data_IF_085093950966
#
_entry.id   IF_085093950966
#
_cell.length_a   1.000
_cell.length_b   1.000
_cell.length_c   1.000
_cell.angle_alpha   90.00
_cell.angle_beta   90.00
_cell.angle_gamma   90.00
#
_symmetry.space_group_name_H-M   'P 1'
#
loop_
_entity.id
_entity.type
_entity.pdbx_description
1 polymer ?
#
# COMPACT_ATOMS: atom_id res chain seq x y z
N UNK A 1 31.06 7.02 19.31
CA UNK A 1 32.25 8.04 18.62
C UNK A 1 31.08 9.43 18.77
N UNK A 2 31.04 10.04 19.66
CA UNK A 2 29.82 11.04 19.94
C UNK A 2 30.91 12.48 19.65
N UNK A 3 30.52 13.94 19.31
CA UNK A 3 30.76 15.02 19.93
C UNK A 3 29.43 15.76 19.31
N UNK A 4 28.07 16.54 19.92
CA UNK A 4 28.32 17.54 20.94
C UNK A 4 28.27 19.13 19.87
N UNK A 5 27.60 19.99 20.14
CA UNK A 5 26.11 20.25 20.86
C UNK A 5 25.72 22.05 20.83
N UNK A 6 24.02 22.60 20.98
CA UNK A 6 24.08 23.39 21.27
C UNK A 6 24.41 24.81 20.68
N UNK A 7 23.21 25.61 20.26
CA UNK A 7 23.21 27.04 21.29
C UNK A 7 21.76 27.33 21.15
N UNK A 8 21.88 27.84 22.54
CA UNK A 8 20.85 28.56 23.28
C UNK A 8 19.63 29.69 22.94
N UNK A 9 18.35 29.71 23.87
CA UNK A 9 17.44 30.63 23.19
C UNK A 9 17.31 31.84 24.37
N UNK A 10 16.58 32.91 24.18
CA UNK A 10 16.10 33.75 24.95
C UNK A 10 15.48 34.42 24.31
N UNK A 11 14.25 35.01 24.31
CA UNK A 11 13.48 35.66 25.96
C UNK A 11 12.24 35.82 25.73
N UNK A 12 11.14 35.96 27.16
CA UNK A 12 9.89 35.89 26.52
C UNK A 12 9.30 37.16 26.91
N UNK A 13 7.89 37.28 27.00
CA UNK A 13 6.74 37.99 27.97
C UNK A 13 6.29 39.13 27.74
N UNK A 14 5.19 39.93 27.85
CA UNK A 14 4.10 40.14 28.79
C UNK A 14 2.89 40.44 28.28
N UNK A 15 1.42 40.49 29.05
CA UNK A 15 0.25 40.62 29.07
C UNK A 15 -0.02 41.74 28.83
N UNK A 16 -1.36 42.03 28.57
CA UNK A 16 -2.68 42.42 28.39
C UNK A 16 -2.98 43.89 29.48
N UNK A 17 -3.68 44.82 28.94
CA UNK A 17 -4.93 45.42 29.73
C UNK A 17 -4.29 47.02 29.62
N UNK A 18 -5.23 47.91 29.57
CA UNK A 18 -6.93 48.52 29.16
C UNK A 18 -7.03 49.83 28.73
N UNK A 19 -8.51 50.03 28.26
CA UNK A 19 -8.90 51.17 27.78
C UNK A 19 -8.64 53.06 28.23
N UNK A 20 -8.62 54.28 27.72
CA UNK A 20 -8.97 55.10 27.93
C UNK A 20 -8.88 55.86 26.13
N UNK A 21 -10.32 56.25 26.27
CA UNK A 21 -10.27 57.68 24.66
C UNK A 21 -9.09 58.88 24.85
N UNK A 22 -9.61 59.34 23.21
CA UNK A 22 -9.11 60.39 22.65
C UNK A 22 -8.86 60.43 21.54
N UNK A 23 -9.80 61.24 20.54
CA UNK A 23 -9.47 62.34 19.07
C UNK A 23 -8.90 61.66 18.00
N UNK A 24 -8.90 62.34 17.00
CA UNK A 24 -8.06 62.84 15.81
C UNK A 24 -7.91 61.23 15.17
N UNK A 25 -8.15 61.60 13.98
CA UNK A 25 -7.75 60.80 12.77
C UNK A 25 -6.73 61.51 12.07
N UNK A 26 -5.49 60.71 11.67
CA UNK A 26 -4.28 60.54 10.63
C UNK A 26 -4.38 60.22 9.44
N UNK A 27 -3.57 60.02 8.66
CA UNK A 27 -4.17 59.50 7.07
C UNK A 27 -3.47 57.88 6.78
N UNK A 28 -4.13 57.16 6.18
CA UNK A 28 -4.01 55.63 5.78
C UNK A 28 -2.65 55.82 5.54
N UNK A 29 -1.63 54.79 6.15
CA UNK A 29 0.01 54.65 5.50
C UNK A 29 -0.46 53.70 4.06
N UNK A 30 0.34 54.32 3.03
CA UNK A 30 0.82 53.75 2.19
C UNK A 30 1.72 52.35 2.19
N UNK A 31 0.88 51.17 2.33
CA UNK A 31 1.14 49.91 2.04
C UNK A 31 2.43 49.86 0.75
N UNK A 32 3.55 49.82 0.73
CA UNK A 32 4.68 49.61 0.24
C UNK A 32 4.48 48.14 -0.02
N UNK A 33 3.98 47.11 -0.86
CA UNK A 33 3.89 46.14 -1.33
C UNK A 33 5.52 45.20 -1.80
N UNK A 34 6.68 45.54 -0.56
CA UNK A 34 7.91 44.67 -1.02
C UNK A 34 7.74 43.16 -1.96
N UNK A 35 6.97 43.15 -3.17
CA UNK A 35 7.85 41.85 -3.50
C UNK A 35 8.75 41.22 -3.51
N UNK A 36 9.04 40.32 -2.72
CA UNK A 36 10.22 39.60 -2.54
C UNK A 36 10.40 38.45 -3.88
N UNK A 37 11.34 38.89 -4.73
CA UNK A 37 11.37 37.94 -6.04
C UNK A 37 12.08 36.50 -5.28
N UNK A 38 11.10 35.81 -4.99
CA UNK A 38 12.22 34.71 -4.63
C UNK A 38 12.71 33.60 -6.06
N UNK A 39 14.07 34.25 -6.64
CA UNK A 39 14.64 33.75 -7.84
C UNK A 39 14.83 32.23 -7.54
N UNK A 40 13.82 31.00 -7.70
CA UNK A 40 14.21 29.78 -8.32
C UNK A 40 15.74 29.75 -8.75
N UNK A 41 16.48 29.40 -8.20
CA UNK A 41 17.59 28.30 -8.18
C UNK A 41 17.56 27.62 -9.11
N UNK A 42 17.63 27.86 -10.85
CA UNK A 42 17.58 26.54 -11.40
C UNK A 42 18.45 25.30 -10.59
N UNK A 43 17.54 24.34 -10.18
CA UNK A 43 18.30 23.02 -10.34
C UNK A 43 19.11 22.66 -11.03
N UNK A 44 20.74 22.41 -11.06
CA UNK A 44 22.08 22.31 -10.99
C UNK A 44 21.91 20.63 -11.84
N UNK A 45 20.51 20.05 -11.21
CA UNK A 45 21.06 18.82 -10.92
C UNK A 45 19.96 17.90 -12.45
N UNK A 46 21.05 17.00 -13.19
CA UNK A 46 20.19 16.49 -14.08
C UNK A 46 19.16 15.57 -13.85
N UNK A 47 18.27 15.43 -14.66
CA UNK A 47 17.18 14.97 -14.34
C UNK A 47 16.90 13.90 -15.72
N UNK A 48 16.73 12.39 -15.41
CA UNK A 48 16.10 11.76 -16.34
C UNK A 48 14.58 11.51 -16.36
N UNK A 49 13.78 11.73 -17.95
CA UNK A 49 12.91 10.95 -18.39
C UNK A 49 13.23 9.94 -19.05
N UNK A 50 12.16 9.18 -19.30
CA UNK A 50 11.75 7.88 -19.76
C UNK A 50 10.53 8.23 -20.02
N UNK A 51 10.26 8.03 -21.73
CA UNK A 51 8.52 7.60 -22.31
C UNK A 51 8.48 6.45 -22.84
N UNK A 52 7.55 5.71 -23.12
CA UNK A 52 7.70 4.70 -23.46
C UNK A 52 6.64 5.10 -24.90
N UNK A 53 6.92 4.61 -25.76
CA UNK A 53 5.78 4.86 -27.03
C UNK A 53 4.44 4.13 -26.94
N UNK A 54 4.17 4.36 -26.22
CA UNK A 54 2.30 4.11 -26.08
C UNK A 54 1.84 4.90 -24.67
N UNK A 55 0.36 5.59 -24.62
CA UNK A 55 0.35 6.18 -24.01
C UNK A 55 -0.10 5.38 -22.41
N UNK A 56 -0.35 4.15 -22.70
CA UNK A 56 -0.94 3.78 -21.76
C UNK A 56 -0.31 2.55 -21.29
N UNK A 57 0.78 2.08 -21.95
CA UNK A 57 1.95 1.70 -21.80
C UNK A 57 1.45 -0.40 -21.38
N UNK A 58 0.34 -0.46 -22.03
CA UNK A 58 -0.51 -1.74 -22.46
C UNK A 58 0.02 -2.28 -23.80
N UNK A 59 0.86 -4.04 -23.95
CA UNK A 59 1.42 -4.05 -25.03
C UNK A 59 0.61 -5.69 -25.20
N UNK A 60 0.72 -6.42 -26.54
CA UNK A 60 0.87 -7.75 -26.74
C UNK A 60 2.28 -8.60 -26.35
N UNK A 61 2.26 -9.73 -25.78
CA UNK A 61 3.28 -10.60 -26.13
C UNK A 61 3.83 -10.72 -27.34
N UNK A 62 5.33 -9.97 -27.82
CA UNK A 62 6.23 -10.10 -28.61
C UNK A 62 5.73 -8.83 -29.99
N UNK A 63 5.16 -7.72 -28.92
CA UNK A 63 4.95 -6.51 -29.71
C UNK A 63 6.79 -5.86 -29.01
N UNK A 64 7.06 -5.62 -30.16
CA UNK A 64 7.81 -4.35 -29.91
C UNK A 64 7.51 -3.14 -29.33
N UNK A 65 8.80 -2.75 -27.85
CA UNK A 65 8.52 -1.42 -26.81
C UNK A 65 9.61 -0.87 -27.02
N UNK A 66 9.68 0.62 -27.84
CA UNK A 66 10.52 1.88 -27.52
C UNK A 66 10.51 2.30 -26.45
N UNK A 67 11.70 3.08 -25.31
CA UNK A 67 12.22 3.78 -24.62
C UNK A 67 12.79 4.70 -25.37
N UNK A 68 11.90 6.07 -24.90
CA UNK A 68 12.89 7.18 -25.58
C UNK A 68 13.67 8.05 -23.81
N UNK A 69 14.39 8.25 -24.47
CA UNK A 69 14.97 8.50 -23.30
C UNK A 69 15.89 10.03 -23.42
N UNK A 70 15.91 10.64 -22.19
CA UNK A 70 16.37 12.23 -21.93
C UNK A 70 16.71 12.52 -20.88
N UNK A 71 18.06 12.98 -20.98
CA UNK A 71 18.71 13.55 -19.40
C UNK A 71 18.73 15.48 -19.81
N UNK A 72 17.87 15.87 -19.11
CA UNK A 72 17.93 17.03 -18.71
C UNK A 72 18.30 17.96 -17.92
N UNK A 73 19.37 18.90 -18.09
CA UNK A 73 19.81 20.07 -17.27
C UNK A 73 18.77 21.50 -17.02
N UNK A 74 17.98 21.24 -16.72
CA UNK A 74 16.94 22.15 -16.90
C UNK A 74 15.50 21.53 -17.76
N UNK A 75 15.94 22.76 -18.63
CA UNK A 75 14.93 22.34 -20.04
C UNK A 75 15.64 21.92 -20.91
N UNK A 76 16.77 21.70 -21.01
CA UNK A 76 17.83 21.35 -21.88
C UNK A 76 18.38 20.24 -21.86
N UNK A 77 18.35 19.21 -22.98
CA UNK A 77 19.02 17.94 -22.89
C UNK A 77 20.61 17.82 -23.11
N UNK A 78 20.85 17.35 -22.18
CA UNK A 78 22.67 16.88 -21.86
C UNK A 78 23.24 16.39 -23.35
N UNK A 79 24.27 17.17 -23.51
CA UNK A 79 25.16 16.93 -24.97
C UNK A 79 26.24 16.03 -24.77
N UNK A 80 26.59 15.93 -23.54
CA UNK A 80 28.04 14.85 -22.77
C UNK A 80 27.88 14.21 -21.72
N UNK A 81 28.75 13.34 -21.60
CA UNK A 81 28.44 11.73 -20.77
C UNK A 81 27.11 10.73 -21.45
N UNK A 82 27.89 10.19 -20.35
CA UNK A 82 27.02 8.59 -20.97
C UNK A 82 26.09 8.20 -19.99
N UNK A 83 24.57 7.42 -20.26
CA UNK A 83 24.21 7.00 -19.73
C UNK A 83 23.95 5.12 -19.48
N UNK A 84 23.87 4.74 -18.40
CA UNK A 84 23.67 3.09 -18.42
C UNK A 84 22.30 2.50 -18.55
N UNK A 85 21.91 1.52 -19.12
CA UNK A 85 20.32 1.24 -19.28
C UNK A 85 20.42 -0.37 -18.82
N UNK A 86 19.28 -0.88 -18.10
CA UNK A 86 18.66 -2.04 -18.26
C UNK A 86 17.44 -2.47 -18.88
N UNK A 87 17.46 -3.68 -19.34
CA UNK A 87 15.96 -3.82 -19.42
C UNK A 87 15.96 -5.35 -18.99
N UNK A 88 14.59 -5.58 -18.20
CA UNK A 88 14.44 -6.82 -17.34
C UNK A 88 12.84 -7.36 -17.14
N UNK A 89 12.24 -8.06 -17.16
CA UNK A 89 10.90 -8.76 -17.02
C UNK A 89 10.70 -8.28 -15.30
N UNK A 90 10.10 -7.12 -15.31
CA UNK A 90 10.11 -6.82 -14.12
C UNK A 90 11.07 -6.57 -12.73
N UNK A 91 12.14 -6.59 -13.52
CA UNK A 91 13.45 -6.75 -12.69
C UNK A 91 13.79 -8.24 -12.25
N UNK A 92 13.18 -8.91 -12.45
CA UNK A 92 13.92 -10.49 -12.70
C UNK A 92 15.04 -10.64 -14.00
N UNK A 93 15.87 -11.03 -13.87
CA UNK A 93 17.02 -11.01 -14.37
C UNK A 93 17.46 -9.61 -15.19
N UNK A 94 18.28 -9.77 -16.01
CA UNK A 94 18.77 -8.80 -17.28
C UNK A 94 18.37 -9.32 -18.77
N UNK A 95 17.54 -8.70 -19.27
CA UNK A 95 17.47 -8.58 -21.13
C UNK A 95 18.26 -8.74 -21.48
N UNK A 96 18.32 -7.18 -21.84
CA UNK A 96 19.55 -6.73 -22.17
C UNK A 96 19.92 -5.40 -21.18
N UNK A 97 21.38 -5.03 -21.62
CA UNK A 97 21.88 -3.73 -21.04
C UNK A 97 23.03 -3.24 -22.00
N UNK A 98 23.60 -2.15 -21.30
CA UNK A 98 24.38 -1.30 -22.10
C UNK A 98 24.73 -0.09 -22.10
N UNK A 99 25.55 1.01 -22.45
CA UNK A 99 25.53 2.43 -22.34
C UNK A 99 25.10 2.97 -23.37
N UNK A 100 24.68 4.27 -23.51
CA UNK A 100 24.60 5.29 -24.32
C UNK A 100 25.46 6.75 -24.35
N UNK A 101 26.04 7.18 -25.42
CA UNK A 101 26.62 8.49 -25.02
C UNK A 101 25.45 9.89 -25.35
N UNK A 102 25.49 11.00 -24.57
CA UNK A 102 24.49 11.37 -24.46
C UNK A 102 25.09 12.34 -25.56
N UNK A 103 23.94 12.87 -26.49
CA UNK A 103 24.34 13.93 -27.67
C UNK A 103 23.78 14.83 -27.81
N UNK A 104 22.76 15.37 -26.75
CA UNK A 104 21.72 16.73 -26.57
C UNK A 104 20.72 16.34 -27.86
N UNK A 105 20.00 14.97 -27.70
CA UNK A 105 18.86 14.94 -28.33
C UNK A 105 18.47 13.01 -27.49
N UNK A 106 17.15 13.31 -27.35
CA UNK A 106 16.41 11.86 -26.62
C UNK A 106 17.42 10.62 -27.64
N UNK A 107 17.64 9.60 -27.02
CA UNK A 107 18.05 8.71 -27.06
C UNK A 107 17.54 6.89 -26.70
N UNK A 108 17.12 6.44 -28.19
CA UNK A 108 16.31 5.19 -28.15
C UNK A 108 16.70 3.70 -27.62
N UNK A 109 15.72 3.12 -26.82
CA UNK A 109 16.47 1.94 -26.40
C UNK A 109 15.02 1.18 -26.16
N UNK A 110 15.03 -0.04 -27.65
CA UNK A 110 13.85 -0.98 -27.40
C UNK A 110 14.22 -2.70 -27.26
N UNK A 111 12.80 -3.33 -27.11
CA UNK A 111 13.33 -4.63 -26.35
C UNK A 111 11.25 -5.19 -26.64
N UNK A 112 11.31 -5.99 -25.85
CA UNK A 112 10.08 -6.97 -26.24
C UNK A 112 10.20 -8.39 -24.92
N UNK A 113 8.75 -8.70 -24.93
CA UNK A 113 9.01 -9.99 -24.40
C UNK A 113 7.92 -10.64 -24.69
N UNK A 114 8.75 -12.18 -24.69
CA UNK A 114 8.03 -13.31 -25.48
C UNK A 114 6.49 -14.22 -24.64
N UNK A 115 6.58 -13.70 -23.49
CA UNK A 115 6.08 -13.93 -22.05
C UNK A 115 5.14 -12.65 -21.46
N UNK A 116 3.69 -13.20 -20.68
CA UNK A 116 3.02 -12.08 -20.33
C UNK A 116 4.18 -11.70 -19.05
N UNK A 117 3.84 -10.51 -18.90
CA UNK A 117 5.02 -9.76 -17.97
C UNK A 117 5.31 -8.25 -18.06
N UNK A 118 6.63 -7.70 -17.46
CA UNK A 118 6.49 -6.09 -17.54
C UNK A 118 7.85 -5.37 -17.92
N UNK A 119 8.03 -5.30 -19.35
CA UNK A 119 9.21 -4.85 -19.58
C UNK A 119 9.50 -3.56 -19.03
N UNK A 120 10.66 -3.77 -18.53
CA UNK A 120 10.97 -2.63 -17.46
C UNK A 120 12.21 -2.06 -17.45
N UNK A 121 12.87 -0.60 -18.21
CA UNK A 121 13.63 0.33 -18.51
C UNK A 121 14.08 0.64 -16.98
N UNK A 122 15.61 0.25 -16.79
CA UNK A 122 16.14 1.28 -15.69
C UNK A 122 16.98 1.66 -16.49
N UNK A 123 17.08 3.59 -16.35
CA UNK A 123 18.63 4.35 -17.05
C UNK A 123 19.17 4.50 -15.44
N UNK A 124 20.23 5.03 -15.16
CA UNK A 124 21.07 5.37 -14.86
C UNK A 124 22.19 6.31 -15.18
N UNK A 125 21.98 7.78 -14.73
CA UNK A 125 22.89 8.76 -15.21
C UNK A 125 24.05 9.29 -13.94
N UNK A 126 25.10 9.37 -14.37
CA UNK A 126 26.28 9.14 -12.99
C UNK A 126 27.45 10.26 -13.28
N UNK A 127 27.17 11.85 -14.22
CA UNK A 127 28.49 12.34 -14.27
C UNK A 127 29.26 12.61 -13.54
N UNK A 128 30.78 13.09 -13.53
CA UNK A 128 31.70 13.32 -12.71
C UNK A 128 31.45 14.20 -11.76
N UNK A 129 31.49 13.92 -10.06
CA UNK A 129 31.52 14.95 -9.36
C UNK A 129 29.61 15.35 -8.82
N UNK A 130 28.81 14.39 -9.47
CA UNK A 130 27.54 14.48 -8.86
C UNK A 130 26.96 12.93 -8.26
N UNK A 131 25.95 13.08 -7.18
CA UNK A 131 25.11 12.00 -7.67
C UNK A 131 24.50 11.33 -8.76
N UNK A 132 24.50 9.89 -8.58
CA UNK A 132 23.77 9.14 -9.58
C UNK A 132 22.23 9.55 -9.65
N UNK A 133 22.00 9.80 -10.82
CA UNK A 133 20.37 9.71 -10.80
C UNK A 133 19.79 8.40 -11.53
N UNK A 134 18.60 7.65 -11.11
CA UNK A 134 18.14 6.33 -11.73
C UNK A 134 16.68 6.68 -11.90
N UNK A 135 16.02 6.45 -13.04
CA UNK A 135 14.78 6.34 -13.42
C UNK A 135 14.66 4.84 -14.11
N UNK A 136 13.15 4.95 -13.66
CA UNK A 136 12.05 3.64 -14.14
C UNK A 136 11.36 3.71 -15.19
N UNK A 137 10.88 3.50 -15.86
CA UNK A 137 9.73 3.00 -16.72
C UNK A 137 9.82 1.55 -17.34
N UNK A 138 8.34 1.41 -17.79
CA UNK A 138 8.09 -0.12 -17.40
C UNK A 138 6.95 0.15 -19.02
N UNK A 139 6.49 -1.21 -19.32
CA UNK A 139 5.09 -1.51 -20.19
C UNK A 139 4.70 -2.64 -19.91
N UNK A 140 3.48 -2.86 -19.85
CA UNK A 140 2.65 -4.08 -19.48
C UNK A 140 2.43 -4.96 -20.32
N UNK A 141 3.00 -5.85 -20.85
CA UNK A 141 3.22 -7.07 -21.93
C UNK A 141 1.97 -8.17 -21.45
N UNK A 142 0.79 -8.74 -21.86
CA UNK A 142 -0.28 -8.84 -21.40
C UNK A 142 -0.61 -9.14 -20.52
N UNK A 143 -0.62 -8.55 -19.07
CA UNK A 143 -0.64 -8.56 -17.63
C UNK A 143 -1.91 -9.17 -17.85
N UNK A 144 -2.94 -9.50 -18.23
CA UNK A 144 -4.39 -10.28 -17.72
C UNK A 144 -3.75 -11.46 -17.78
N UNK A 145 -3.00 -12.32 -18.32
CA UNK A 145 -2.29 -13.32 -18.85
C UNK A 145 -1.14 -13.82 -17.74
N UNK A 146 -1.05 -13.36 -16.62
CA UNK A 146 -0.21 -13.46 -15.46
C UNK A 146 -0.49 -14.64 -15.02
N UNK A 147 -0.76 -15.70 -14.44
CA UNK A 147 -0.76 -16.71 -13.56
C UNK A 147 -0.30 -16.96 -12.15
N UNK A 148 -0.64 -18.13 -11.63
CA UNK A 148 -0.44 -18.09 -10.20
C UNK A 148 1.65 -18.70 -10.89
N UNK A 149 2.63 -18.30 -9.60
CA UNK A 149 3.53 -18.81 -9.75
C UNK A 149 4.03 -20.21 -9.73
N UNK A 150 2.71 -21.05 -8.61
CA UNK A 150 2.42 -22.48 -8.23
C UNK A 150 1.27 -22.54 -7.82
N UNK A 151 0.59 -23.80 -8.11
CA UNK A 151 -0.46 -24.52 -7.83
C UNK A 151 -0.74 -24.17 -6.46
N UNK A 152 -2.35 -24.14 -5.93
CA UNK A 152 -2.80 -23.87 -4.37
C UNK A 152 -2.49 -25.00 -3.52
N UNK A 153 -2.05 -25.02 -2.63
CA UNK A 153 -1.95 -26.37 -1.62
C UNK A 153 -3.29 -26.83 -1.70
N UNK A 154 -3.13 -28.38 -1.58
CA UNK A 154 -4.39 -29.04 -1.75
C UNK A 154 -4.92 -29.02 -0.43
N UNK A 155 -4.26 -28.80 0.62
CA UNK A 155 -5.02 -28.45 1.94
C UNK A 155 -5.04 -27.39 2.36
N UNK A 156 -5.35 -26.58 1.75
CA UNK A 156 -5.30 -24.85 2.12
C UNK A 156 -6.71 -24.42 2.49
N UNK A 157 -7.51 -25.18 1.80
CA UNK A 157 -9.12 -24.79 2.43
C UNK A 157 -9.25 -25.57 4.04
N UNK A 158 -8.94 -26.84 4.26
CA UNK A 158 -8.77 -27.46 5.32
C UNK A 158 -7.80 -27.11 6.37
N UNK A 159 -6.81 -26.12 6.30
CA UNK A 159 -5.78 -25.53 7.06
C UNK A 159 -6.93 -24.57 7.65
N UNK A 160 -7.36 -23.58 6.67
CA UNK A 160 -7.61 -22.10 6.76
C UNK A 160 -8.97 -22.33 7.77
N UNK A 161 -9.82 -23.25 7.01
CA UNK A 161 -10.81 -24.20 8.07
C UNK A 161 -10.68 -24.33 9.98
N UNK A 162 -9.67 -25.16 9.55
CA UNK A 162 -9.25 -25.48 11.22
C UNK A 162 -8.64 -24.27 11.70
N UNK A 163 -8.23 -23.15 11.34
CA UNK A 163 -7.68 -21.92 12.13
C UNK A 163 -8.82 -20.99 12.24
N UNK A 164 -10.32 -20.93 11.50
CA UNK A 164 -11.38 -20.50 11.81
C UNK A 164 -11.80 -20.77 13.03
N UNK A 165 -12.25 -22.51 12.75
CA UNK A 165 -12.61 -23.10 13.95
C UNK A 165 -12.23 -22.95 15.08
N UNK A 166 -10.42 -23.11 15.15
CA UNK A 166 -9.62 -22.40 16.38
C UNK A 166 -10.03 -21.12 17.13
N UNK A 167 -10.31 -20.03 16.31
CA UNK A 167 -10.64 -18.71 16.35
C UNK A 167 -11.78 -18.97 17.16
N UNK A 168 -13.10 -19.51 16.50
CA UNK A 168 -14.60 -19.75 17.42
C UNK A 168 -14.70 -20.05 18.07
N UNK A 169 -13.78 -20.69 18.82
CA UNK A 169 -13.49 -21.35 20.49
C UNK A 169 -13.19 -19.85 21.50
N UNK A 170 -12.59 -19.38 20.70
CA UNK A 170 -12.60 -17.88 21.24
C UNK A 170 -13.79 -17.05 22.02
N UNK A 171 -14.20 -16.70 23.17
CA UNK A 171 -15.37 -15.95 23.28
C UNK A 171 -15.16 -14.82 22.74
N UNK A 172 -15.89 -14.13 21.74
CA UNK A 172 -15.73 -12.62 21.62
C UNK A 172 -16.11 -11.38 22.39
N UNK A 173 -15.37 -11.35 23.39
CA UNK A 173 -15.11 -10.44 24.70
C UNK A 173 -14.94 -9.19 23.84
N UNK A 174 -15.46 -8.12 23.84
CA UNK A 174 -15.45 -6.72 23.34
C UNK A 174 -15.57 -5.49 24.18
N UNK A 175 -14.59 -4.86 24.45
CA UNK A 175 -14.54 -3.52 25.38
C UNK A 175 -14.59 -2.26 24.05
N UNK A 176 -15.36 -1.59 24.71
CA UNK A 176 -15.69 0.02 24.00
C UNK A 176 -15.20 0.69 24.48
N UNK A 177 -14.36 1.57 24.56
CA UNK A 177 -14.16 2.91 25.18
C UNK A 177 -14.47 3.68 24.29
N UNK A 178 -15.06 4.91 24.65
CA UNK A 178 -15.34 6.44 23.77
C UNK A 178 -14.10 7.38 23.71
N UNK A 179 -13.75 7.33 22.38
CA UNK A 179 -12.96 8.71 22.34
C UNK A 179 -13.75 10.11 21.95
N UNK A 180 -13.78 10.98 23.04
CA UNK A 180 -14.08 11.97 22.92
C UNK A 180 -13.87 12.43 22.06
N UNK A 181 -14.96 14.01 21.60
CA UNK A 181 -14.31 15.16 20.33
C UNK A 181 -14.59 14.56 19.12
N UNK A 182 -14.87 13.59 18.64
CA UNK A 182 -15.02 13.18 17.42
C UNK A 182 -16.82 13.89 17.34
N UNK A 183 -17.02 14.03 16.00
CA UNK A 183 -18.45 14.33 14.88
C UNK A 183 -18.81 13.03 15.22
N UNK A 184 -18.80 11.96 15.37
CA UNK A 184 -19.61 10.89 14.80
C UNK A 184 -19.01 9.50 16.21
N UNK A 185 -20.50 9.09 16.92
CA UNK A 185 -19.96 7.84 17.92
C UNK A 185 -18.70 7.29 17.60
N UNK A 186 -17.45 7.55 18.42
CA UNK A 186 -16.58 6.24 18.44
C UNK A 186 -15.59 5.60 19.14
N UNK A 187 -15.03 4.71 19.30
CA UNK A 187 -14.61 4.43 20.46
C UNK A 187 -13.42 3.38 19.69
N UNK A 188 -12.52 3.16 21.34
CA UNK A 188 -11.32 1.98 21.43
C UNK A 188 -12.13 1.04 21.06
N UNK A 189 -11.95 -0.09 20.23
CA UNK A 189 -12.55 -1.27 20.31
C UNK A 189 -11.09 -2.42 20.64
N UNK A 190 -11.39 -3.33 21.67
CA UNK A 190 -10.51 -4.27 22.19
C UNK A 190 -11.23 -5.57 21.93
N UNK A 191 -10.97 -6.52 20.82
CA UNK A 191 -12.30 -7.91 20.82
C UNK A 191 -11.29 -8.85 21.19
N UNK A 192 -11.35 -9.62 21.96
CA UNK A 192 -10.59 -10.81 22.42
C UNK A 192 -10.75 -11.46 20.99
N UNK A 193 -9.27 -12.11 20.68
CA UNK A 193 -8.63 -13.11 19.64
C UNK A 193 -7.96 -14.09 19.92
N UNK A 194 -7.97 -14.96 19.20
CA UNK A 194 -6.85 -15.92 18.90
C UNK A 194 -5.01 -15.42 19.04
N UNK A 195 -4.66 -15.28 20.31
CA UNK A 195 -3.22 -14.31 19.81
C UNK A 195 -3.20 -13.31 20.78
N UNK A 196 -2.91 -12.44 19.80
CA UNK A 196 -3.12 -10.74 19.74
C UNK A 196 -4.31 -10.36 20.13
N UNK A 197 -5.24 -9.58 20.31
CA UNK A 197 -6.69 -8.80 20.21
C UNK A 197 -6.76 -8.45 19.15
N UNK A 198 -8.07 -8.02 18.72
CA UNK A 198 -8.38 -7.22 17.92
C UNK A 198 -8.43 -5.76 18.87
N UNK A 199 -7.47 -4.70 18.04
CA UNK A 199 -6.96 -3.49 18.03
C UNK A 199 -7.48 -2.79 17.32
N UNK A 200 -7.74 -1.92 17.94
CA UNK A 200 -9.07 -0.61 16.68
C UNK A 200 -9.99 0.28 16.97
N UNK A 201 -10.15 1.44 16.35
CA UNK A 201 -11.12 2.45 15.98
C UNK A 201 -11.80 1.79 15.62
N UNK A 202 -13.34 2.28 16.15
CA UNK A 202 -14.57 1.79 15.68
C UNK A 202 -15.65 3.01 15.92
N UNK A 203 -16.38 3.66 14.68
CA UNK A 203 -16.93 4.31 14.27
C UNK A 203 -18.33 4.22 13.37
N UNK A 204 -19.76 4.62 14.13
CA UNK A 204 -20.81 4.57 13.47
C UNK A 204 -21.90 5.75 13.62
N UNK A 205 -22.55 6.01 12.80
CA UNK A 205 -23.65 7.03 12.80
C UNK A 205 -24.47 6.79 14.19
N UNK A 206 -24.69 8.28 14.57
CA UNK A 206 -25.45 8.64 15.69
C UNK A 206 -27.24 7.66 15.22
N UNK A 207 -27.74 7.36 16.28
CA UNK A 207 -29.54 7.07 15.51
C UNK A 207 -29.56 5.55 14.58
N UNK A 208 -28.71 5.05 14.25
CA UNK A 208 -28.86 4.27 12.86
C UNK A 208 -29.25 3.33 13.36
N UNK A 209 -30.79 2.82 12.54
CA UNK A 209 -31.97 1.94 12.52
C UNK A 209 -31.28 0.97 12.31
N UNK A 210 -31.48 -0.08 12.85
CA UNK A 210 -31.12 -1.79 13.13
C UNK A 210 -31.18 -2.07 11.38
N UNK A 211 -30.01 -2.84 10.92
CA UNK A 211 -29.83 -3.56 9.49
C UNK A 211 -30.32 -2.21 8.44
N UNK A 212 -29.26 -1.15 8.57
CA UNK A 212 -29.54 -0.06 8.51
C UNK A 212 -28.23 0.39 7.01
N UNK A 213 -27.26 -0.12 7.83
CA UNK A 213 -25.92 0.19 7.47
C UNK A 213 -24.79 -0.83 6.87
N UNK A 214 -24.01 -0.46 5.61
CA UNK A 214 -22.78 -1.56 5.06
C UNK A 214 -21.78 -1.17 6.19
N UNK A 215 -20.72 -2.30 5.87
CA UNK A 215 -19.78 -2.22 6.85
C UNK A 215 -18.37 -1.62 6.21
N UNK A 216 -17.49 -0.81 6.40
CA UNK A 216 -16.14 -0.81 5.70
C UNK A 216 -14.97 -1.25 6.97
N UNK A 217 -14.54 -2.21 6.75
CA UNK A 217 -13.40 -2.32 7.49
C UNK A 217 -11.55 -1.63 6.59
N UNK A 218 -10.92 -0.75 7.42
CA UNK A 218 -10.21 -0.24 6.81
C UNK A 218 -8.77 -1.26 7.56
N UNK A 219 -7.85 -1.38 6.82
CA UNK A 219 -6.29 -2.19 6.81
C UNK A 219 -5.34 -1.73 6.46
N UNK A 220 -4.39 -1.62 7.44
CA UNK A 220 -3.00 -0.33 7.01
C UNK A 220 -1.72 -1.61 6.65
N UNK A 221 -1.31 -0.54 5.68
CA UNK A 221 0.23 -0.69 4.84
C UNK A 221 1.04 -1.37 6.06
N UNK A 222 2.71 -1.59 5.51
CA UNK A 222 3.57 -2.64 6.97
C UNK A 222 3.85 -1.23 7.44
N UNK A 223 4.43 -2.00 8.87
CA UNK A 223 5.00 -0.60 10.34
C UNK A 223 4.15 -0.82 11.24
N UNK A 224 4.72 -0.33 12.35
CA UNK A 224 4.28 -0.61 13.65
C UNK A 224 3.77 0.68 14.07
N UNK A 225 2.33 0.67 14.15
CA UNK A 225 1.69 2.30 14.32
C UNK A 225 0.13 2.20 15.00
N UNK A 226 -0.19 3.23 15.45
CA UNK A 226 -1.61 3.61 15.91
C UNK A 226 -2.46 2.89 14.67
N UNK A 227 -3.72 2.36 15.07
CA UNK A 227 -5.13 2.77 14.01
C UNK A 227 -5.23 3.81 14.00
N UNK A 228 -5.80 4.29 12.28
CA UNK A 228 -6.12 5.32 12.04
C UNK A 228 -7.49 5.90 12.42
N UNK A 229 -7.85 6.81 13.20
CA UNK A 229 -9.19 7.31 13.43
C UNK A 229 -9.93 8.44 12.78
N UNK A 230 -8.59 8.82 11.28
CA UNK A 230 -9.09 9.65 10.42
C UNK A 230 -9.72 8.63 9.07
N UNK A 231 -9.40 7.93 9.56
CA UNK A 231 -9.82 6.84 8.50
C UNK A 231 -11.66 6.01 8.89
N UNK A 232 -11.75 5.88 9.93
CA UNK A 232 -12.95 5.28 11.02
C UNK A 232 -13.62 6.55 10.67
N UNK A 233 -13.36 7.45 11.06
CA UNK A 233 -14.48 8.77 11.17
C UNK A 233 -14.93 8.87 9.52
N UNK A 234 -14.28 9.06 9.11
CA UNK A 234 -14.34 9.20 7.34
C UNK A 234 -15.77 8.09 6.89
N UNK A 235 -15.38 6.50 7.28
CA UNK A 235 -16.77 5.84 7.25
C UNK A 235 -17.75 5.93 7.48
N UNK A 236 -17.58 6.40 8.47
CA UNK A 236 -18.76 6.54 9.66
C UNK A 236 -19.51 7.87 9.16
N UNK A 237 -18.90 9.00 8.92
CA UNK A 237 -19.49 10.17 8.10
C UNK A 237 -20.26 10.02 7.02
N UNK A 238 -20.13 8.56 6.32
CA UNK A 238 -20.76 8.33 4.44
C UNK A 238 -21.59 7.27 5.10
N UNK A 239 -22.07 7.24 6.49
CA UNK A 239 -23.03 5.99 6.56
C UNK A 239 -23.16 4.96 6.27
N UNK A 240 -21.50 4.09 6.92
CA UNK A 240 -21.63 2.70 7.14
C UNK A 240 -20.83 2.77 8.50
N UNK A 241 -20.89 1.05 9.32
CA UNK A 241 -20.11 0.41 10.45
C UNK A 241 -18.69 0.81 10.04
N UNK A 242 -17.79 1.76 10.47
CA UNK A 242 -16.97 1.94 9.89
C UNK A 242 -15.12 1.19 11.03
N UNK A 243 -14.41 0.27 10.97
CA UNK A 243 -13.83 -0.03 11.61
C UNK A 243 -12.04 0.05 10.77
N UNK A 244 -10.87 0.52 11.75
CA UNK A 244 -9.40 0.64 11.12
C UNK A 244 -8.79 -0.09 12.59
N UNK A 245 -8.69 -1.32 11.80
CA UNK A 245 -7.79 -2.33 13.02
C UNK A 245 -6.24 -2.46 13.15
N UNK A 246 -5.71 -2.16 14.04
CA UNK A 246 -4.02 -2.29 14.28
C UNK A 246 -4.05 -3.91 14.16
N UNK A 247 -2.89 -3.91 13.13
CA UNK A 247 -2.62 -4.93 12.38
C UNK A 247 -2.22 -6.11 13.25
N UNK A 248 -1.28 -5.27 14.18
CA UNK A 248 -0.27 -5.87 15.33
C UNK A 248 -0.95 -6.19 16.60
N UNK A 249 -2.77 -6.00 16.54
CA UNK A 249 -3.03 -6.02 18.02
C UNK A 249 -2.73 -4.89 19.49
N UNK A 250 -1.86 -3.78 18.64
CA UNK A 250 -1.20 -3.31 19.96
C UNK A 250 -2.22 -2.02 20.40
N UNK A 251 -2.39 -1.46 21.47
CA UNK A 251 -3.27 -0.45 21.80
C UNK A 251 -3.26 0.91 21.34
N UNK A 252 -4.45 1.36 20.86
CA UNK A 252 -4.38 2.39 19.93
C UNK A 252 -3.58 3.78 20.69
N UNK A 253 -3.60 4.87 20.47
CA UNK A 253 -3.57 6.35 20.34
C UNK A 253 -2.42 6.99 21.84
N UNK A 254 -1.28 5.77 21.87
CA UNK A 254 -0.42 5.77 22.71
C UNK A 254 0.82 6.90 21.46
N UNK A 255 1.69 7.30 21.90
CA UNK A 255 3.12 8.35 22.01
C UNK A 255 3.58 7.63 20.43
N UNK A 256 4.09 8.48 19.95
CA UNK A 256 4.71 7.66 18.59
C UNK A 256 5.97 7.35 18.88
N UNK A 257 6.59 7.31 20.17
CA UNK A 257 7.84 6.42 21.29
C UNK A 257 7.47 5.31 21.14
N UNK A 258 6.23 4.90 21.62
CA UNK A 258 5.77 3.67 22.05
C UNK A 258 5.84 2.80 20.73
N UNK A 259 5.10 2.88 19.74
CA UNK A 259 5.50 2.24 18.62
C UNK A 259 6.56 2.35 18.15
N UNK A 260 7.49 3.11 17.96
CA UNK A 260 8.99 3.14 17.71
C UNK A 260 9.52 1.65 18.21
N UNK A 261 9.67 1.93 19.65
CA UNK A 261 10.00 0.80 20.57
C UNK A 261 9.59 -0.57 20.17
N UNK A 262 8.32 -0.49 20.03
CA UNK A 262 8.16 -1.85 19.44
C UNK A 262 8.47 -2.08 18.39
N UNK A 263 8.30 -1.36 17.38
CA UNK A 263 9.28 -1.85 16.10
C UNK A 263 10.73 -1.90 16.58
N UNK A 264 11.44 -1.38 17.76
CA UNK A 264 12.87 -1.62 17.48
C UNK A 264 12.95 -3.36 17.94
N UNK A 265 12.21 -3.10 18.77
CA UNK A 265 12.05 -4.69 19.59
C UNK A 265 11.33 -5.76 19.34
N UNK A 266 10.09 -6.07 19.79
CA UNK A 266 9.05 -6.96 20.05
C UNK A 266 9.19 -7.39 18.30
N UNK A 267 8.56 -6.37 17.56
CA UNK A 267 8.16 -6.39 16.55
C UNK A 267 9.13 -6.45 15.01
N UNK A 268 10.15 -5.96 15.98
CA UNK A 268 11.27 -6.46 14.82
C UNK A 268 11.35 -7.26 13.54
N UNK A 269 11.27 -6.64 12.51
CA UNK A 269 11.59 -7.45 11.49
C UNK A 269 9.95 -8.89 11.67
N UNK A 270 8.84 -8.07 12.28
CA UNK A 270 7.75 -9.49 12.20
C UNK A 270 7.59 -9.78 11.47
N UNK A 271 7.42 -9.60 9.84
CA UNK A 271 7.41 -10.48 8.52
C UNK A 271 7.35 -11.68 8.05
N UNK A 272 9.08 -11.91 8.99
CA UNK A 272 9.96 -13.13 8.62
C UNK A 272 9.41 -13.84 9.90
N UNK A 273 8.87 -13.08 11.12
CA UNK A 273 8.71 -14.17 12.26
C UNK A 273 7.69 -15.59 12.21
N UNK A 274 8.79 -16.80 12.31
CA UNK A 274 8.25 -17.95 12.61
C UNK A 274 7.97 -18.48 10.61
N UNK A 275 8.52 -17.68 9.83
CA UNK A 275 7.94 -18.27 8.42
C UNK A 275 8.73 -19.83 7.90
N UNK A 276 9.08 -20.28 8.96
CA UNK A 276 9.80 -22.07 8.52
C UNK A 276 8.41 -22.85 8.56
N UNK A 277 7.35 -22.31 9.34
CA UNK A 277 6.18 -22.47 9.45
C UNK A 277 4.74 -22.26 9.55
N UNK A 278 3.79 -22.78 8.53
CA UNK A 278 2.78 -22.49 8.07
C UNK A 278 2.14 -22.01 9.35
N UNK A 279 2.10 -22.62 10.58
CA UNK A 279 1.39 -23.02 12.00
C UNK A 279 1.91 -21.48 12.80
N UNK A 280 3.22 -21.25 12.55
CA UNK A 280 3.79 -20.70 13.52
C UNK A 280 4.22 -18.59 12.33
N UNK A 281 3.63 -18.94 11.25
CA UNK A 281 3.96 -17.62 10.21
C UNK A 281 3.41 -16.46 10.86
N UNK A 282 3.88 -15.41 11.58
CA UNK A 282 3.57 -14.06 12.37
C UNK A 282 2.45 -13.88 11.17
N UNK A 283 2.18 -14.07 9.95
CA UNK A 283 0.87 -13.51 9.36
C UNK A 283 -0.26 -14.31 9.65
N UNK A 284 -0.40 -15.70 9.78
CA UNK A 284 -1.44 -15.98 10.69
C UNK A 284 -2.18 -15.47 11.31
N UNK A 285 -1.96 -15.04 12.78
CA UNK A 285 -2.53 -14.57 13.79
C UNK A 285 -2.96 -12.39 12.83
N UNK A 286 -2.35 -12.14 12.28
CA UNK A 286 -2.99 -11.31 11.28
C UNK A 286 -4.38 -11.32 10.89
N UNK A 287 -4.46 -12.84 10.14
CA UNK A 287 -5.58 -12.68 9.27
C UNK A 287 -6.48 -13.66 10.27
N UNK A 288 -6.61 -13.97 11.40
CA UNK A 288 -7.38 -14.61 11.90
C UNK A 288 -7.67 -12.88 12.98
N UNK A 289 -7.09 -11.97 13.10
CA UNK A 289 -7.54 -10.93 13.03
C UNK A 289 -8.67 -10.25 12.55
N UNK A 290 -8.18 -10.12 11.54
CA UNK A 290 -9.52 -9.69 9.85
C UNK A 290 -10.75 -10.53 10.31
N UNK A 291 -10.95 -12.49 10.54
CA UNK A 291 -11.70 -12.88 11.01
C UNK A 291 -12.38 -12.09 12.20
N UNK A 292 -11.82 -11.69 12.92
CA UNK A 292 -12.10 -11.26 14.45
C UNK A 292 -13.18 -10.35 14.44
N UNK A 293 -12.50 -9.34 13.80
CA UNK A 293 -12.62 -8.25 13.04
C UNK A 293 -14.23 -8.09 12.45
N UNK A 294 -14.16 -8.83 11.51
CA UNK A 294 -15.50 -9.40 10.51
C UNK A 294 -16.44 -9.47 12.19
N UNK A 295 -16.18 -10.85 12.42
CA UNK A 295 -17.54 -11.09 13.24
C UNK A 295 -17.44 -10.28 14.23
N UNK A 296 -16.83 -9.18 14.71
CA UNK A 296 -17.57 -8.30 15.72
C UNK A 296 -18.68 -7.08 15.14
N UNK A 297 -18.07 -6.33 13.63
CA UNK A 297 -18.60 -5.87 12.66
C UNK A 297 -20.03 -6.32 12.49
N UNK A 298 -19.95 -7.30 12.27
CA UNK A 298 -21.51 -8.05 11.34
C UNK A 298 -21.96 -9.09 12.56
N UNK A 299 -21.68 -8.58 14.22
CA UNK A 299 -22.84 -8.74 15.08
C UNK A 299 -23.21 -7.57 15.80
N UNK A 300 -22.82 -6.76 14.87
CA UNK A 300 -23.28 -5.36 15.45
C UNK A 300 -25.27 -5.00 14.74
N UNK A 301 -26.26 -4.24 15.36
CA UNK A 301 -27.50 -4.48 14.87
C UNK A 301 -27.77 -3.65 14.04
N UNK A 302 -26.77 -2.71 13.76
CA UNK A 302 -27.44 -1.98 12.52
C UNK A 302 -26.36 -2.31 11.20
N UNK A 303 -25.80 -3.24 11.11
CA UNK A 303 -25.70 -4.16 10.42
C UNK A 303 -26.93 -4.73 8.91
N UNK A 304 -26.34 -4.31 7.56
CA UNK A 304 -27.42 -4.37 6.81
C UNK A 304 -27.78 -6.10 5.80
N UNK A 305 -26.79 -6.99 7.11
CA UNK A 305 -26.70 -8.09 6.90
C UNK A 305 -26.51 -8.51 5.24
N UNK A 306 -25.55 -7.85 4.59
CA UNK A 306 -25.27 -8.04 3.42
C UNK A 306 -24.11 -6.88 2.33
N UNK A 307 -23.59 -6.36 3.20
CA UNK A 307 -22.91 -5.33 2.75
C UNK A 307 -21.28 -5.26 3.74
N UNK A 308 -20.06 -5.78 3.03
CA UNK A 308 -18.90 -5.73 4.02
C UNK A 308 -17.75 -5.31 2.84
N UNK A 309 -17.08 -4.31 3.13
CA UNK A 309 -16.46 -3.52 2.17
C UNK A 309 -14.72 -3.63 2.95
N UNK A 310 -13.67 -4.11 2.76
CA UNK A 310 -12.65 -4.80 2.88
C UNK A 310 -11.27 -3.61 2.26
N UNK A 311 -10.56 -2.39 2.86
CA UNK A 311 -9.85 -1.75 2.05
C UNK A 311 -8.27 -1.31 2.36
N UNK A 312 -7.83 -1.21 1.96
CA UNK A 312 -6.19 -1.26 1.96
C UNK A 312 -4.94 -1.09 0.77
N UNK A 313 -4.02 -0.61 0.88
CA UNK A 313 -2.97 -0.48 0.03
C UNK A 313 -2.08 -1.19 0.97
N UNK A 314 -0.58 -1.91 -0.01
CA UNK A 314 0.49 -2.32 0.70
C UNK A 314 0.05 -3.57 1.31
N UNK A 315 0.61 -4.01 2.25
CA UNK A 315 0.49 -4.76 3.42
C UNK A 315 -1.56 -4.44 3.45
N UNK A 316 -2.05 -3.48 3.66
CA UNK A 316 -3.15 -3.44 3.59
C UNK A 316 -4.26 -3.82 2.08
N UNK A 317 -3.78 -4.12 1.21
CA UNK A 317 -4.11 -5.03 0.47
C UNK A 317 -3.84 -6.07 0.95
N UNK A 318 -2.48 -6.65 0.81
CA UNK A 318 -2.64 -7.80 0.96
C UNK A 318 -3.89 -8.72 2.52
N UNK A 319 -4.13 -7.78 3.01
CA UNK A 319 -4.95 -8.12 4.15
C UNK A 319 -6.85 -8.42 3.71
N UNK A 320 -6.65 -7.23 2.52
CA UNK A 320 -8.06 -6.79 1.85
C UNK A 320 -8.27 -8.27 0.90
N UNK A 321 -7.25 -8.80 0.22
CA UNK A 321 -6.99 -10.21 -0.32
C UNK A 321 -7.60 -11.27 0.06
N UNK A 322 -7.06 -11.19 1.71
CA UNK A 322 -6.98 -12.27 2.42
C UNK A 322 -8.44 -12.44 3.23
N UNK A 323 -8.93 -10.81 3.44
CA UNK A 323 -10.01 -11.21 4.10
C UNK A 323 -11.42 -11.53 3.26
N UNK A 324 -10.97 -11.21 1.50
CA UNK A 324 -11.91 -11.30 0.43
C UNK A 324 -12.02 -12.98 0.01
N UNK A 325 -10.83 -13.66 0.74
CA UNK A 325 -10.84 -15.22 0.04
C UNK A 325 -10.77 -16.40 1.51
N UNK A 326 -11.04 -15.52 2.86
CA UNK A 326 -10.92 -16.32 3.89
C UNK A 326 -12.60 -16.39 4.30
N UNK A 327 -13.21 -15.20 4.18
CA UNK A 327 -14.73 -15.06 4.50
C UNK A 327 -15.96 -14.85 3.79
N UNK A 328 -16.75 -15.47 3.68
CA UNK A 328 -17.93 -15.15 2.38
C UNK A 328 -19.06 -13.82 2.88
N UNK A 329 -18.85 -13.27 3.85
CA UNK A 329 -19.34 -12.21 4.32
C UNK A 329 -18.54 -10.96 4.04
N UNK A 330 -17.91 -10.94 3.23
CA UNK A 330 -16.72 -9.76 2.69
C UNK A 330 -17.07 -9.99 1.19
N UNK A 331 -18.22 -8.43 1.03
CA UNK A 331 -18.84 -8.50 -0.55
C UNK A 331 -17.73 -7.37 -1.34
N UNK A 332 -17.13 -6.75 -0.81
CA UNK A 332 -16.00 -5.56 -1.72
C UNK A 332 -14.18 -5.41 -1.10
N UNK A 333 -13.79 -5.71 -2.32
CA UNK A 333 -12.08 -5.29 -1.70
C UNK A 333 -11.74 -4.33 -2.49
N UNK A 334 -10.75 -3.55 -1.63
CA UNK A 334 -9.80 -2.52 -2.42
C UNK A 334 -8.28 -2.49 -2.14
N UNK A 335 -7.97 -2.81 -3.12
CA UNK A 335 -6.62 -3.40 -2.57
C UNK A 335 -5.28 -2.66 -3.24
N UNK A 336 -4.75 -1.81 -3.28
CA UNK A 336 -3.97 -0.90 -4.06
C UNK A 336 -2.15 -1.08 -3.72
N UNK A 337 -1.70 -1.44 -4.68
CA UNK A 337 -0.39 -2.16 -5.09
C UNK A 337 -0.27 -3.01 -3.82
N UNK A 338 -0.78 -4.14 -3.86
CA UNK A 338 -0.58 -5.13 -2.70
C UNK A 338 0.42 -6.11 -2.62
N UNK A 339 0.86 -5.54 -1.27
CA UNK A 339 2.01 -6.72 -0.82
C UNK A 339 1.49 -8.30 -0.31
N UNK A 340 2.19 -8.77 -0.42
CA UNK A 340 1.92 -10.28 0.22
C UNK A 340 1.14 -11.11 -1.45
N UNK A 341 1.62 -10.40 -2.17
CA UNK A 341 1.10 -11.61 -3.47
C UNK A 341 2.52 -12.27 -4.31
N UNK A 342 2.16 -13.13 -4.75
CA UNK A 342 3.48 -13.83 -5.68
C UNK A 342 4.59 -14.29 -4.82
N UNK A 343 4.31 -15.08 -3.40
CA UNK A 343 5.59 -15.67 -2.35
C UNK A 343 6.45 -16.80 -2.81
N UNK A 344 5.90 -17.44 -4.33
CA UNK A 344 6.65 -18.16 -4.82
C UNK A 344 6.89 -17.83 -6.49
N UNK A 345 6.86 -16.58 -6.61
CA UNK A 345 6.88 -15.87 -7.85
C UNK A 345 8.16 -16.40 -8.06
N UNK A 346 9.95 -16.21 -7.44
CA UNK A 346 11.33 -16.96 -8.23
C UNK A 346 11.01 -18.09 -9.02
N UNK A 347 9.75 -19.33 -8.44
CA UNK A 347 10.11 -20.46 -9.29
C UNK A 347 9.30 -20.46 -10.73
N UNK A 348 8.38 -19.06 -10.90
CA UNK A 348 8.27 -19.08 -11.92
C UNK A 348 9.29 -17.40 -12.47
N UNK A 349 9.93 -17.39 -12.18
CA UNK A 349 11.08 -16.25 -12.82
C UNK A 349 10.22 -14.99 -12.48
N UNK A 350 9.79 -14.67 -11.40
CA UNK A 350 9.33 -13.31 -10.85
C UNK A 350 10.07 -13.01 -9.95
N UNK A 351 10.02 -11.29 -9.76
CA UNK A 351 10.25 -11.15 -8.03
C UNK A 351 8.84 -11.11 -7.21
N UNK A 352 8.77 -11.62 -6.09
CA UNK A 352 7.90 -11.98 -5.09
C UNK A 352 8.07 -10.32 -4.80
N UNK A 353 6.12 -9.97 -4.38
CA UNK A 353 6.03 -8.77 -3.54
C UNK A 353 6.15 -9.02 -2.01
N UNK A 354 6.36 -7.50 -1.48
CA UNK A 354 6.75 -7.42 0.13
C UNK A 354 5.97 -8.69 0.99
N UNK A 355 6.60 -9.20 1.66
CA UNK A 355 8.01 -8.93 2.12
C UNK A 355 9.09 -10.06 1.73
N UNK A 356 8.89 -10.11 0.55
CA UNK A 356 10.06 -11.32 -0.12
C UNK A 356 10.11 -12.42 0.90
N UNK A 357 9.02 -12.97 1.36
CA UNK A 357 9.30 -13.64 2.70
C UNK A 357 10.37 -15.00 2.20
N UNK A 358 10.15 -15.83 1.39
CA UNK A 358 11.32 -16.60 0.83
C UNK A 358 12.75 -16.20 0.66
N UNK A 359 13.92 -16.23 1.18
CA UNK A 359 15.19 -15.86 1.07
C UNK A 359 15.52 -16.66 0.09
N UNK A 360 16.54 -16.30 -0.98
CA UNK A 360 17.43 -16.92 -2.15
C UNK A 360 18.95 -17.02 -1.95
N UNK A 361 19.07 -18.46 -2.03
CA UNK A 361 20.52 -18.62 -1.57
C UNK A 361 20.87 -19.35 -3.39
N UNK A 362 22.07 -18.65 -3.34
CA UNK A 362 22.85 -18.83 -5.19
C UNK A 362 21.40 -18.52 -5.82
N UNK A 363 20.11 -18.04 -6.04
CA UNK A 363 19.02 -17.82 -7.30
C UNK A 363 18.02 -19.22 -6.51
N UNK A 364 18.56 -20.00 -5.87
CA UNK A 364 17.64 -20.84 -5.02
C UNK A 364 16.65 -20.38 -3.84
N UNK A 365 15.34 -20.91 -3.90
CA UNK A 365 14.57 -20.23 -2.75
C UNK A 365 14.40 -21.48 -1.65
N UNK A 366 14.50 -21.24 -0.83
CA UNK A 366 14.23 -22.37 0.40
C UNK A 366 13.26 -22.86 0.45
N UNK A 367 13.21 -24.45 0.13
CA UNK A 367 12.45 -25.36 -0.06
C UNK A 367 10.98 -25.18 1.14
N UNK A 368 11.85 -24.86 2.47
CA UNK A 368 10.66 -25.07 3.66
C UNK A 368 10.05 -24.46 3.79
N UNK A 369 10.43 -22.47 3.68
CA UNK A 369 9.99 -21.57 4.09
C UNK A 369 8.93 -21.12 2.70
N UNK A 370 9.42 -21.59 1.35
CA UNK A 370 8.83 -21.65 0.20
C UNK A 370 6.94 -22.35 0.55
N UNK A 371 7.42 -23.50 0.82
CA UNK A 371 6.23 -24.14 1.24
C UNK A 371 5.33 -23.89 2.51
N UNK A 372 5.92 -23.50 3.33
CA UNK A 372 4.95 -22.89 4.43
C UNK A 372 4.34 -21.32 3.99
N UNK A 373 5.05 -20.82 2.94
CA UNK A 373 4.43 -19.63 2.94
C UNK A 373 3.19 -19.33 1.34
N UNK A 374 3.27 -20.57 0.90
CA UNK A 374 2.09 -20.85 0.23
C UNK A 374 0.79 -20.93 0.72
N UNK A 375 0.07 -20.85 1.93
CA UNK A 375 -0.52 -20.54 3.38
C UNK A 375 -0.75 -19.33 3.30
N UNK A 376 -0.24 -18.20 3.22
CA UNK A 376 -0.28 -17.09 3.39
C UNK A 376 -0.05 -16.29 2.19
N UNK A 377 0.26 -16.86 1.45
CA UNK A 377 0.30 -15.93 -0.56
C UNK A 377 -1.14 -15.54 -0.84
N UNK A 378 -1.24 -14.14 -1.18
CA UNK A 378 -2.32 -13.30 -0.96
C UNK A 378 -2.83 -14.01 -2.41
N UNK A 379 -1.96 -14.81 -3.44
CA UNK A 379 -2.77 -15.12 -4.84
C UNK A 379 -3.36 -16.32 -4.31
N UNK A 380 -3.17 -16.48 -3.15
CA UNK A 380 -4.05 -18.12 -3.13
C UNK A 380 -5.63 -17.66 -2.33
N UNK A 381 -5.29 -16.75 -1.56
CA UNK A 381 -7.11 -16.31 -1.33
C UNK A 381 -7.19 -15.67 -2.55
N UNK A 382 -7.31 -14.69 -3.39
CA UNK A 382 -7.38 -14.37 -4.36
C UNK A 382 -8.49 -14.98 -5.30
N UNK A 383 -8.67 -16.20 -5.16
CA UNK A 383 -9.09 -17.80 -6.13
C UNK A 383 -10.30 -18.03 -5.49
N UNK A 384 -10.31 -17.70 -4.08
CA UNK A 384 -11.66 -17.61 -3.58
C UNK A 384 -12.73 -16.71 -3.89
N UNK A 385 -12.47 -15.28 -3.99
CA UNK A 385 -12.94 -14.01 -3.66
C UNK A 385 -14.09 -14.21 -4.98
N UNK A 386 -15.09 -13.64 -4.36
CA UNK A 386 -16.63 -13.85 -5.52
C UNK A 386 -17.10 -12.51 -5.45
N UNK A 387 -16.62 -11.62 -4.78
CA UNK A 387 -17.39 -10.54 -4.75
C UNK A 387 -16.82 -9.27 -6.14
N UNK A 388 -17.00 -8.32 -5.72
CA UNK A 388 -16.23 -6.77 -6.24
C UNK A 388 -14.90 -6.60 -5.55
N UNK A 389 -14.26 -6.27 -6.78
CA UNK A 389 -12.57 -5.92 -6.39
C UNK A 389 -12.16 -4.52 -7.29
N UNK A 390 -11.72 -3.66 -6.85
CA UNK A 390 -10.69 -2.68 -7.28
C UNK A 390 -9.24 -2.64 -6.91
N UNK A 391 -8.57 -2.62 -8.45
CA UNK A 391 -6.70 -2.78 -7.83
C UNK A 391 -6.36 -1.55 -7.83
N UNK A 392 -5.32 -1.39 -7.66
CA UNK A 392 -4.38 -0.23 -8.46
C UNK A 392 -2.97 -0.34 -8.87
N UNK A 393 -2.31 -0.64 -9.61
CA UNK A 393 -1.24 -1.09 -10.05
C UNK A 393 -0.17 -0.22 -10.60
N UNK A 394 1.12 -0.19 -9.98
CA UNK A 394 1.73 1.00 -10.52
C UNK A 394 3.24 -0.08 -11.71
N UNK A 395 3.10 0.01 -12.32
CA UNK A 395 4.19 -0.73 -13.45
C UNK A 395 5.64 -0.18 -13.06
N UNK A 396 6.19 0.55 -12.33
CA UNK A 396 7.51 0.92 -11.86
C UNK A 396 7.68 0.65 -10.41
N UNK A 397 6.69 -0.18 -9.38
CA UNK A 397 6.67 -0.76 -8.04
C UNK A 397 7.61 -2.06 -7.68
N UNK A 398 8.81 -1.57 -7.08
CA UNK A 398 10.23 -2.52 -6.94
C UNK A 398 9.48 -3.08 -5.69
N UNK A 399 9.05 -2.73 -4.87
CA UNK A 399 8.16 -3.06 -3.52
C UNK A 399 7.48 -4.58 -3.71
N UNK A 400 5.80 -4.19 -4.44
CA UNK A 400 5.03 -4.73 -4.46
C UNK A 400 5.26 -5.00 -6.47
N UNK A 401 6.08 -5.64 -7.15
CA UNK A 401 5.78 -5.65 -8.40
C UNK A 401 5.06 -5.82 -9.23
N UNK A 402 4.79 -5.58 -9.88
CA UNK A 402 3.24 -5.34 -10.63
C UNK A 402 2.95 -6.40 -11.33
N UNK A 403 4.02 -7.83 -12.06
CA UNK A 403 3.64 -8.62 -12.17
C UNK A 403 2.88 -9.76 -10.69
N UNK A 404 3.84 -9.38 -9.45
CA UNK A 404 2.99 -10.17 -8.02
C UNK A 404 1.45 -9.41 -8.11
N UNK A 405 1.57 -8.21 -8.01
CA UNK A 405 -0.18 -7.71 -8.50
C UNK A 405 -1.11 -8.41 -9.73
N UNK A 406 -0.84 -8.49 -10.31
CA UNK A 406 -1.40 -9.25 -11.50
C UNK A 406 -1.60 -10.65 -11.25
N UNK A 407 -0.59 -11.21 -10.89
CA UNK A 407 -0.93 -12.26 -10.47
C UNK A 407 -2.32 -13.05 -9.10
N UNK A 408 -2.24 -12.18 -8.34
CA UNK A 408 -3.19 -11.81 -7.69
C UNK A 408 -4.61 -11.59 -8.57
N UNK A 409 -4.73 -10.36 -9.13
CA UNK A 409 -5.77 -9.51 -10.01
C UNK A 409 -6.66 -10.94 -10.78
N UNK A 410 -5.72 -11.84 -11.68
CA UNK A 410 -5.84 -12.33 -12.67
C UNK A 410 -6.77 -13.86 -11.63
N UNK A 411 -6.13 -14.09 -10.44
CA UNK A 411 -7.03 -15.22 -9.68
C UNK A 411 -8.18 -14.97 -9.24
N UNK A 412 -8.95 -13.40 -9.10
CA UNK A 412 -10.27 -13.37 -8.47
C UNK A 412 -11.21 -13.80 -9.81
N UNK A 413 -11.99 -14.15 -8.92
CA UNK A 413 -12.99 -14.75 -9.69
C UNK A 413 -14.44 -13.82 -9.74
N UNK A 414 -14.68 -13.28 -8.79
CA UNK A 414 -15.64 -12.52 -8.87
C UNK A 414 -15.71 -10.97 -9.76
N UNK A 415 -16.83 -9.81 -9.81
CA UNK A 415 -16.27 -8.76 -10.70
C UNK A 415 -15.23 -7.49 -10.28
N UNK A 416 -14.03 -7.62 -10.88
CA UNK A 416 -12.68 -6.75 -10.63
C UNK A 416 -12.40 -5.32 -12.10
N UNK A 417 -11.73 -5.02 -11.33
CA UNK A 417 -11.12 -3.61 -11.97
C UNK A 417 -10.10 -3.03 -11.71
N UNK A 418 -8.90 -2.95 -12.57
CA UNK A 418 -7.83 -2.33 -11.96
C UNK A 418 -7.49 -0.60 -12.62
N UNK A 419 -6.80 -0.13 -11.78
CA UNK A 419 -6.23 1.24 -12.17
C UNK A 419 -4.71 1.12 -12.20
N UNK A 420 -4.42 1.25 -13.47
CA UNK A 420 -2.70 0.88 -13.86
C UNK A 420 -2.43 2.49 -13.77
N UNK A 421 -1.27 2.78 -13.16
CA UNK A 421 -0.78 3.41 -12.94
C UNK A 421 1.03 3.63 -13.67
N UNK A 422 1.11 3.58 -14.85
CA UNK A 422 2.76 3.51 -15.67
C UNK A 422 3.90 3.98 -14.44
N UNK A 423 3.80 4.89 -14.09
CA UNK A 423 4.52 6.13 -13.92
C UNK A 423 4.58 5.91 -12.35
N UNK A 424 3.80 5.07 -11.77
CA UNK A 424 3.71 5.23 -10.46
C UNK A 424 4.75 3.92 -9.61
N UNK A 425 5.50 4.28 -8.87
CA UNK A 425 5.97 3.07 -7.91
C UNK A 425 4.85 2.81 -7.02
N UNK A 426 5.99 2.69 -5.71
CA UNK A 426 5.14 2.07 -4.58
C UNK A 426 4.72 3.21 -3.75
N UNK A 427 3.34 3.63 -4.37
CA UNK A 427 2.33 4.85 -3.63
C UNK A 427 0.77 4.66 -3.30
N UNK A 428 0.12 5.26 -3.24
CA UNK A 428 -1.33 5.22 -2.54
C UNK A 428 -1.88 6.59 -2.55
N UNK A 429 -1.87 7.43 -3.77
CA UNK A 429 -1.92 8.99 -4.62
C UNK A 429 -3.50 8.61 -3.78
N UNK A 430 -3.80 10.30 -3.48
CA UNK A 430 -5.12 10.57 -3.37
C UNK A 430 -6.28 10.49 -4.21
N UNK A 431 -6.07 10.46 -5.13
CA UNK A 431 -6.86 10.05 -6.69
C UNK A 431 -7.50 7.95 -6.39
N UNK A 432 -6.21 7.57 -6.19
CA UNK A 432 -6.43 5.47 -5.76
C UNK A 432 -7.58 5.86 -4.31
N UNK A 433 -7.03 6.17 -3.62
CA UNK A 433 -7.90 6.49 -2.34
C UNK A 433 -9.58 6.99 -2.47
N UNK A 434 -9.97 7.89 -3.55
CA UNK A 434 -11.34 8.53 -4.05
C UNK A 434 -11.82 7.50 -5.08
N UNK A 435 -11.08 6.65 -5.25
CA UNK A 435 -11.47 5.75 -6.27
C UNK A 435 -12.36 4.79 -5.80
N UNK A 436 -11.48 4.06 -4.66
CA UNK A 436 -11.64 2.71 -3.84
C UNK A 436 -12.91 3.35 -3.12
N UNK A 437 -13.08 4.54 -2.35
CA UNK A 437 -14.29 4.75 -1.19
C UNK A 437 -15.52 5.11 -2.07
N UNK A 438 -15.26 5.60 -3.42
CA UNK A 438 -16.41 6.13 -4.50
C UNK A 438 -16.80 4.97 -4.87
N UNK A 439 -16.05 3.44 -4.97
CA UNK A 439 -16.41 2.58 -5.86
C UNK A 439 -17.63 1.51 -4.69
N UNK A 440 -16.58 1.57 -3.47
CA UNK A 440 -17.35 1.53 -1.99
C UNK A 440 -18.59 2.24 -2.21
N UNK A 441 -19.06 3.04 -2.05
CA UNK A 441 -20.43 3.73 -1.82
C UNK A 441 -21.05 3.02 -3.13
N UNK A 442 -20.84 3.17 -4.23
CA UNK A 442 -21.33 2.35 -4.99
C UNK A 442 -21.87 1.36 -5.05
N UNK A 443 -21.29 0.15 -4.72
CA UNK A 443 -21.04 -1.33 -4.18
C UNK A 443 -22.26 -1.22 -2.98
N UNK A 444 -22.71 -0.41 -1.67
CA UNK A 444 -23.40 -0.14 -0.66
C UNK A 444 -25.06 0.27 -1.34
N UNK A 445 -24.55 1.16 -2.25
CA UNK A 445 -25.86 1.50 -2.93
C UNK A 445 -26.96 0.01 -3.59
N UNK A 446 -26.53 -0.50 -4.26
CA UNK A 446 -26.80 -1.80 -4.91
C UNK A 446 -27.41 -2.65 -4.40
N UNK A 447 -26.54 -2.92 -3.35
CA UNK A 447 -26.96 -4.28 -2.01
C UNK A 447 -28.22 -4.00 -1.70
#
# INVERSE_FOLDING_TARGET
MQYSAKFNAYVKSSSLASVAAGGDSPPMPRIILLLSLILAVPSTHAAIQIAVDRKDAICSVGDAITFTIDVLAGKKSVDSGEISYVLSDDGFGSIRSGKLELTGKPLEVSGELNRPGFLRCTVTYAPKGQKPARKLAAAAVSPEKIGLSQPVPQDFDQFWKNQKTALAKVPMKAELTEVKGQRVPTFDAQVACLGAPVSGYFAKPKDAKPKSLPIILWVHGAGVRSSSLRNTVTGASKGMLSMNINAHGLPNGKPTEFYREQNAGPLRNYWHAGRENRNTVYFKGMFLRLVRAIDFLTAQPEWDGKTVAVVGHSQGGYQALVAGGLDPRVTFIGTGVPAGCDHSGNVADRIAGWPKIVPLSEGEPDAKILEACRYIDAVNFATRFQGEAIMSVGFIDTVCPPTSCYAAYNALKGTKQVINEPAMGHAAPAPIKNAFMAAVLAHAKRK
#
